data_IF_310496482452
#
_entry.id   IF_310496482452
#
_cell.length_a   1.000
_cell.length_b   1.000
_cell.length_c   1.000
_cell.angle_alpha   90.00
_cell.angle_beta   90.00
_cell.angle_gamma   90.00
#
_symmetry.space_group_name_H-M   'P 1'
#
loop_
_entity.id
_entity.type
_entity.pdbx_description
1 polymer ?
#
# COMPACT_ATOMS: atom_id res chain seq x y z
N UNK A 1 -26.11 9.84 -0.88
CA UNK A 1 -25.13 11.10 -0.97
C UNK A 1 -24.04 11.13 -1.96
N UNK A 2 -23.57 11.18 -3.01
CA UNK A 2 -22.46 10.57 -3.91
C UNK A 2 -21.74 12.36 -3.31
N UNK A 3 -20.78 12.05 -2.60
CA UNK A 3 -19.86 13.46 -2.51
C UNK A 3 -18.96 13.13 -3.61
N UNK A 4 -19.18 14.49 -4.83
CA UNK A 4 -17.79 14.28 -5.65
C UNK A 4 -16.78 14.36 -4.67
N UNK A 5 -15.76 13.57 -4.13
CA UNK A 5 -14.67 13.86 -4.24
C UNK A 5 -13.84 14.76 -5.32
N UNK A 6 -13.37 16.03 -4.58
CA UNK A 6 -12.59 16.89 -5.27
C UNK A 6 -11.15 16.68 -5.55
N UNK A 7 -10.49 16.76 -6.25
CA UNK A 7 -9.15 16.81 -6.32
C UNK A 7 -8.31 17.11 -4.84
N UNK A 8 -8.04 16.02 -4.26
CA UNK A 8 -7.21 16.36 -2.93
C UNK A 8 -6.62 17.42 -2.79
N UNK A 9 -6.93 18.23 -1.29
CA UNK A 9 -6.04 19.23 -1.12
C UNK A 9 -4.23 19.09 -0.24
N UNK A 10 -4.41 18.14 0.44
CA UNK A 10 -3.69 17.19 1.09
C UNK A 10 -3.27 15.84 0.86
N UNK A 11 -1.70 15.15 0.76
CA UNK A 11 -1.34 13.78 0.58
C UNK A 11 -0.71 13.80 1.84
N UNK A 12 -0.98 12.39 2.62
CA UNK A 12 0.15 11.84 3.35
C UNK A 12 0.80 10.69 2.35
N UNK A 13 1.78 10.66 2.06
CA UNK A 13 2.43 9.62 1.59
C UNK A 13 3.17 8.58 2.88
N UNK A 14 2.76 6.76 2.77
CA UNK A 14 3.39 6.25 3.95
C UNK A 14 3.82 5.08 3.03
N UNK A 15 5.00 5.03 3.54
CA UNK A 15 5.80 3.17 3.22
C UNK A 15 6.21 2.70 4.58
N UNK A 16 5.75 1.39 4.79
CA UNK A 16 6.54 0.25 5.86
C UNK A 16 7.85 0.13 5.87
N UNK A 17 8.47 0.31 6.53
CA UNK A 17 10.14 -0.35 6.48
C UNK A 17 10.20 -1.76 7.73
N UNK A 18 11.09 -2.28 6.83
CA UNK A 18 11.78 -3.80 7.52
C UNK A 18 12.50 -4.54 6.25
N UNK A 19 13.86 -4.11 6.85
CA UNK A 19 15.78 -4.03 5.56
C UNK A 19 15.60 -3.87 4.93
N UNK A 20 15.13 -2.23 5.06
CA UNK A 20 15.21 -1.54 3.85
C UNK A 20 16.66 -0.39 3.95
N UNK A 21 17.57 -0.37 4.85
CA UNK A 21 18.56 -0.14 5.02
C UNK A 21 19.55 1.19 3.58
N UNK A 22 19.23 0.40 2.66
CA UNK A 22 20.06 0.47 1.17
C UNK A 22 19.14 1.61 0.86
N UNK A 23 17.87 1.62 0.97
CA UNK A 23 16.74 2.36 -0.25
C UNK A 23 15.88 3.41 0.70
N UNK A 24 16.40 3.70 1.83
CA UNK A 24 15.18 4.38 2.80
C UNK A 24 15.20 5.88 2.61
N UNK A 25 17.11 6.12 2.16
CA UNK A 25 17.14 7.20 2.11
C UNK A 25 16.78 8.05 1.04
N UNK A 26 17.02 7.04 -0.16
CA UNK A 26 16.51 7.66 -1.41
C UNK A 26 15.32 8.06 -1.79
N UNK A 27 14.31 6.79 -0.75
CA UNK A 27 13.11 6.74 -1.04
C UNK A 27 12.30 8.01 -0.74
N UNK A 28 13.00 8.26 0.52
CA UNK A 28 12.13 9.30 1.64
C UNK A 28 12.43 10.64 0.79
N UNK A 29 14.11 10.53 0.18
CA UNK A 29 14.20 12.12 -0.98
C UNK A 29 13.66 11.98 -2.10
N UNK A 30 13.52 11.11 -3.20
CA UNK A 30 12.46 11.25 -3.86
C UNK A 30 11.19 11.43 -3.97
N UNK A 31 10.50 10.85 -2.50
CA UNK A 31 9.02 11.35 -1.91
C UNK A 31 8.73 12.77 -1.99
N UNK A 32 9.78 13.26 -1.21
CA UNK A 32 9.83 14.68 -1.04
C UNK A 32 9.63 15.36 -2.18
N UNK A 33 10.73 14.99 -3.14
CA UNK A 33 10.86 15.68 -4.10
C UNK A 33 9.07 15.46 -5.26
N UNK A 34 9.34 14.35 -5.34
CA UNK A 34 7.61 14.22 -5.80
C UNK A 34 6.22 15.41 -5.47
N UNK A 35 6.47 15.03 -4.33
CA UNK A 35 5.22 15.79 -3.21
C UNK A 35 5.51 17.01 -3.36
N UNK A 36 5.99 17.67 -3.57
CA UNK A 36 6.21 19.01 -3.55
C UNK A 36 6.48 19.74 -4.95
N UNK A 37 6.56 19.23 -6.17
CA UNK A 37 5.81 19.59 -7.48
C UNK A 37 4.37 18.94 -7.52
N UNK A 38 3.51 18.19 -6.80
CA UNK A 38 2.33 18.50 -6.95
C UNK A 38 1.70 19.92 -6.15
N UNK A 39 2.28 20.59 -5.40
CA UNK A 39 1.97 21.65 -5.18
C UNK A 39 1.14 21.84 -3.74
N UNK A 40 0.87 20.54 -3.19
CA UNK A 40 0.05 20.17 -2.52
C UNK A 40 0.38 20.48 -0.59
N UNK A 41 -0.57 19.89 0.17
CA UNK A 41 -0.24 20.06 1.45
C UNK A 41 0.32 19.16 1.77
N UNK A 42 1.41 18.06 2.21
CA UNK A 42 1.76 16.95 2.30
C UNK A 42 2.49 16.65 3.44
N UNK A 43 2.40 15.01 3.42
CA UNK A 43 3.81 14.66 4.65
C UNK A 43 3.46 12.78 4.58
N UNK A 44 5.47 12.49 5.15
CA UNK A 44 5.41 11.31 5.05
C UNK A 44 5.98 10.53 5.97
N UNK A 45 4.68 9.45 6.18
CA UNK A 45 4.90 8.86 7.33
C UNK A 45 5.62 7.70 7.05
N UNK A 46 6.48 6.99 7.99
CA UNK A 46 7.33 5.72 8.10
C UNK A 46 6.97 4.67 8.95
N UNK A 47 6.76 3.89 8.81
CA UNK A 47 6.70 2.97 9.91
C UNK A 47 8.06 1.79 10.19
N UNK A 48 8.60 1.76 10.59
CA UNK A 48 10.00 0.59 10.87
C UNK A 48 9.17 -0.44 11.58
N UNK A 49 9.05 -1.26 11.15
CA UNK A 49 8.34 -2.86 11.67
C UNK A 49 9.27 -3.78 12.40
N UNK A 50 10.09 -3.37 12.96
CA UNK A 50 11.11 -3.69 14.21
C UNK A 50 12.42 -4.10 12.96
N UNK A 51 13.12 -3.54 12.54
CA UNK A 51 13.75 -3.72 11.63
C UNK A 51 15.00 -3.79 11.86
N UNK A 52 16.02 -5.05 12.09
CA UNK A 52 17.45 -5.55 12.81
C UNK A 52 18.19 -4.51 12.47
N UNK A 53 18.29 -4.04 10.69
CA UNK A 53 19.32 -3.49 10.53
C UNK A 53 19.52 -1.92 10.34
N UNK A 54 18.54 -1.29 11.20
CA UNK A 54 18.32 0.32 11.91
C UNK A 54 17.68 1.23 10.55
N UNK A 55 17.02 0.16 9.25
CA UNK A 55 16.54 1.27 8.27
C UNK A 55 15.69 2.48 9.05
N UNK A 56 14.83 2.13 9.95
CA UNK A 56 14.07 3.57 11.14
C UNK A 56 14.78 4.65 11.51
N UNK A 57 16.24 4.11 11.93
CA UNK A 57 17.45 4.82 12.54
C UNK A 57 17.65 6.30 11.32
N UNK A 58 17.93 5.74 10.11
CA UNK A 58 18.42 6.53 8.78
C UNK A 58 17.01 7.20 8.76
N UNK A 59 15.98 6.62 8.63
CA UNK A 59 14.40 7.66 8.49
C UNK A 59 14.21 8.61 9.05
N UNK A 60 14.72 8.62 10.56
CA UNK A 60 14.68 9.35 11.73
C UNK A 60 15.74 10.46 11.81
N UNK A 61 16.90 10.15 11.82
CA UNK A 61 17.89 11.29 11.30
C UNK A 61 17.14 12.70 10.54
N UNK A 62 16.44 12.00 8.83
CA UNK A 62 15.98 12.79 8.12
C UNK A 62 15.21 13.28 8.60
N UNK A 63 13.97 12.79 9.31
CA UNK A 63 12.97 13.47 10.49
C UNK A 63 13.17 14.40 11.14
N UNK A 64 13.99 14.36 11.66
CA UNK A 64 14.88 15.63 12.14
C UNK A 64 15.19 16.90 11.63
N UNK A 65 15.53 16.35 10.21
CA UNK A 65 16.09 18.05 9.36
C UNK A 65 14.88 18.18 8.45
N UNK A 66 13.75 17.36 8.38
CA UNK A 66 12.47 17.87 8.10
C UNK A 66 11.05 17.14 8.36
N UNK A 67 10.41 18.37 9.17
CA UNK A 67 9.03 18.18 9.80
C UNK A 67 7.60 17.80 9.10
N UNK A 68 7.86 17.79 7.48
CA UNK A 68 7.30 16.82 6.85
C UNK A 68 7.12 14.85 6.94
N UNK A 69 8.34 14.64 7.52
CA UNK A 69 9.09 13.51 7.72
C UNK A 69 8.42 12.90 9.19
N UNK A 70 7.88 12.12 9.27
CA UNK A 70 7.24 11.74 10.57
C UNK A 70 7.46 9.58 10.58
N UNK A 71 8.13 9.47 11.83
CA UNK A 71 8.99 7.93 11.76
C UNK A 71 7.98 7.06 13.10
N UNK A 72 7.31 6.09 12.64
CA UNK A 72 7.10 5.41 13.94
C UNK A 72 7.83 3.65 13.93
N UNK A 73 7.97 3.37 15.28
CA UNK A 73 8.76 2.60 15.21
C UNK A 73 7.42 1.25 15.95
N UNK A 74 8.01 -0.02 15.70
CA UNK A 74 7.54 -0.71 16.19
C UNK A 74 8.43 -2.03 17.08
N UNK A 75 7.96 -2.23 18.56
CA UNK A 75 8.95 -2.92 19.13
C UNK A 75 10.00 -4.14 18.93
N UNK A 76 8.96 -4.76 17.67
CA UNK A 76 9.17 -5.64 16.96
C UNK A 76 8.53 -5.67 15.85
N UNK A 77 9.73 -7.23 14.94
CA UNK A 77 8.46 -7.17 14.04
C UNK A 77 7.05 -7.56 14.12
N UNK A 78 5.80 -7.17 13.72
CA UNK A 78 4.82 -7.51 13.69
C UNK A 78 4.33 -7.61 12.32
N UNK A 79 4.77 -7.81 11.34
CA UNK A 79 4.63 -7.66 9.76
C UNK A 79 3.85 -6.79 8.89
N UNK A 80 3.86 -7.04 7.59
CA UNK A 80 3.33 -5.98 6.85
C UNK A 80 2.46 -5.05 6.73
N UNK A 81 1.19 -6.11 7.20
CA UNK A 81 0.10 -5.74 7.50
C UNK A 81 -0.41 -4.83 8.51
N UNK A 82 0.69 -5.11 9.59
CA UNK A 82 0.72 -4.58 11.16
C UNK A 82 1.43 -2.93 10.66
N UNK A 83 2.61 -3.14 9.72
CA UNK A 83 3.12 -1.23 9.38
C UNK A 83 2.00 -0.73 8.67
N UNK A 84 1.26 -1.23 7.62
CA UNK A 84 0.27 -0.91 7.17
C UNK A 84 -0.44 -0.08 7.72
N UNK A 85 -1.32 -0.67 8.17
CA UNK A 85 -2.44 -0.44 9.47
C UNK A 85 -2.09 0.58 10.96
N UNK A 86 -1.07 0.79 11.00
CA UNK A 86 0.05 2.08 11.87
C UNK A 86 0.09 2.82 11.19
N UNK A 87 0.52 2.63 9.59
CA UNK A 87 0.87 4.10 8.88
C UNK A 87 -0.51 4.60 8.47
N UNK A 88 -1.68 3.80 7.96
CA UNK A 88 -3.09 4.57 7.95
C UNK A 88 -3.72 4.95 8.78
N UNK A 89 -3.51 4.35 10.15
CA UNK A 89 -3.83 5.28 11.83
C UNK A 89 -3.33 6.83 11.82
N UNK A 90 -1.87 6.73 11.68
CA UNK A 90 -1.07 8.03 11.62
C UNK A 90 -1.18 8.99 10.78
N UNK A 91 -1.62 8.52 9.57
CA UNK A 91 -1.37 9.55 8.10
C UNK A 91 -2.82 10.62 8.24
N UNK A 92 -2.81 12.17 8.74
CA UNK A 92 -3.60 12.92 8.76
C UNK A 92 -4.34 13.60 7.85
N UNK A 93 -4.12 13.48 6.43
CA UNK A 93 -4.70 13.99 5.56
C UNK A 93 -5.25 13.06 4.65
N UNK A 94 -6.46 13.89 3.90
CA UNK A 94 -7.66 13.48 3.01
C UNK A 94 -7.21 12.48 2.30
N UNK A 95 -6.32 12.50 1.61
CA UNK A 95 -5.79 11.25 0.59
C UNK A 95 -4.21 10.83 1.00
N UNK A 96 -4.11 9.10 1.54
CA UNK A 96 -3.31 8.37 1.93
C UNK A 96 -2.56 7.66 0.48
N UNK A 97 -1.27 8.04 0.02
CA UNK A 97 -0.50 7.07 -0.70
C UNK A 97 -0.03 6.32 0.10
N UNK A 98 -0.29 4.95 -0.06
CA UNK A 98 0.63 3.89 0.21
C UNK A 98 1.70 3.34 -0.75
N UNK A 99 2.55 3.11 -0.10
CA UNK A 99 4.03 2.74 -1.17
C UNK A 99 4.47 1.60 -0.45
N UNK A 100 5.28 0.69 -1.20
CA UNK A 100 6.19 -0.04 -0.54
C UNK A 100 7.52 0.09 -0.80
N UNK A 101 8.18 0.07 0.23
CA UNK A 101 9.87 0.91 1.07
C UNK A 101 10.95 0.46 0.26
N UNK A 102 10.82 -0.57 -1.14
CA UNK A 102 11.55 -1.16 -1.54
C UNK A 102 11.56 -0.48 -2.91
N UNK A 103 11.53 0.52 -3.24
CA UNK A 103 11.35 1.08 -4.78
C UNK A 103 11.01 0.69 -5.76
N UNK A 104 10.30 -0.60 -6.07
CA UNK A 104 9.74 -1.25 -7.06
C UNK A 104 8.55 -0.78 -7.40
N UNK A 105 7.85 -0.07 -6.29
CA UNK A 105 6.66 0.78 -6.79
C UNK A 105 6.54 2.34 -7.27
N UNK A 106 6.27 2.74 -8.06
CA UNK A 106 6.77 4.45 -8.63
C UNK A 106 6.07 5.04 -7.25
N UNK A 107 6.84 5.79 -7.03
CA UNK A 107 7.66 7.15 -6.85
C UNK A 107 7.81 7.84 -8.21
N UNK A 108 7.39 6.67 -9.11
CA UNK A 108 7.42 7.68 -10.25
C UNK A 108 6.84 9.16 -10.96
N UNK A 109 7.56 9.67 -11.37
CA UNK A 109 7.32 10.93 -11.63
C UNK A 109 5.98 11.30 -11.84
N UNK A 110 5.48 10.53 -12.94
CA UNK A 110 4.31 10.37 -13.57
C UNK A 110 3.26 9.68 -13.34
N UNK A 111 3.97 8.77 -12.03
CA UNK A 111 2.46 7.74 -11.52
C UNK A 111 1.45 8.57 -10.21
N UNK A 112 1.71 8.91 -9.07
CA UNK A 112 1.03 9.83 -8.57
C UNK A 112 0.76 11.30 -9.18
N UNK A 113 0.78 11.86 -10.09
CA UNK A 113 -0.30 12.63 -10.67
C UNK A 113 -1.49 11.86 -11.32
N UNK A 114 -1.13 11.00 -12.19
CA UNK A 114 -2.55 10.25 -12.51
C UNK A 114 -2.88 8.95 -11.47
N UNK A 115 -2.66 9.12 -10.20
CA UNK A 115 -3.15 7.99 -9.21
C UNK A 115 -4.26 9.38 -8.73
N UNK A 116 -3.89 11.08 -8.65
CA UNK A 116 -4.28 11.51 -7.74
C UNK A 116 -5.45 11.66 -9.12
N UNK A 117 -5.24 11.82 -9.65
CA UNK A 117 -6.21 12.16 -11.50
C UNK A 117 -7.67 11.30 -11.16
N UNK A 118 -7.26 9.98 -10.74
CA UNK A 118 -8.26 9.04 -11.03
C UNK A 118 -9.09 8.90 -9.42
N UNK A 119 -7.96 9.17 -8.30
CA UNK A 119 -8.65 9.56 -6.77
C UNK A 119 -9.72 10.61 -6.94
N UNK A 120 -9.77 11.74 -7.81
CA UNK A 120 -10.91 12.94 -7.46
C UNK A 120 -12.15 11.90 -7.93
N UNK A 121 -12.11 10.63 -8.81
CA UNK A 121 -13.60 10.41 -8.62
C UNK A 121 -13.74 8.84 -7.95
N UNK A 122 -13.01 8.47 -6.90
CA UNK A 122 -12.67 7.19 -6.54
C UNK A 122 -12.53 7.44 -4.86
N UNK A 123 -13.02 6.72 -4.28
CA UNK A 123 -12.87 6.86 -2.89
C UNK A 123 -11.50 5.75 -2.47
N UNK A 124 -10.87 4.83 -3.14
CA UNK A 124 -9.18 3.50 -3.65
C UNK A 124 -9.20 3.85 -4.66
N UNK A 125 -8.19 3.74 -5.59
CA UNK A 125 -7.27 3.94 -6.18
C UNK A 125 -6.72 2.31 -6.26
N UNK A 126 -6.32 1.50 -6.79
CA UNK A 126 -5.77 0.55 -6.61
C UNK A 126 -4.68 0.65 -8.08
N UNK A 127 -3.84 -0.05 -7.90
CA UNK A 127 -3.06 0.11 -8.85
C UNK A 127 -2.81 -1.21 -9.75
N UNK A 128 -2.78 -1.69 -10.85
CA UNK A 128 -2.05 -2.91 -11.65
C UNK A 128 -0.36 -2.64 -12.34
N UNK A 129 0.28 -3.19 -12.30
CA UNK A 129 1.14 -3.95 -13.21
C UNK A 129 1.00 -4.25 -14.40
N UNK A 130 1.22 -2.91 -15.29
CA UNK A 130 1.76 -3.78 -16.86
C UNK A 130 3.04 -3.62 -17.17
N UNK A 131 3.50 -4.76 -18.54
CA UNK A 131 4.65 -4.55 -18.10
C UNK A 131 6.05 -4.92 -17.74
N UNK A 132 5.35 -6.12 -16.78
CA UNK A 132 6.12 -6.85 -15.36
C UNK A 132 7.40 -7.17 -15.99
N UNK A 133 8.51 -6.74 -15.99
CA UNK A 133 9.73 -7.57 -15.83
C UNK A 133 10.61 -8.41 -14.58
N UNK A 134 9.59 -9.54 -14.69
CA UNK A 134 9.82 -10.74 -13.47
C UNK A 134 10.32 -11.49 -14.11
N UNK A 135 10.99 -12.91 -13.60
CA UNK A 135 10.91 -14.12 -14.11
C UNK A 135 9.26 -14.81 -14.32
N UNK A 136 8.96 -15.82 -15.11
CA UNK A 136 8.10 -16.00 -15.45
C UNK A 136 7.78 -16.90 -14.62
N UNK A 137 7.96 -17.50 -13.69
CA UNK A 137 7.46 -18.20 -12.41
C UNK A 137 6.62 -16.69 -11.40
N UNK A 138 7.03 -15.89 -11.15
CA UNK A 138 7.21 -14.89 -10.50
C UNK A 138 5.35 -14.06 -11.21
N UNK A 139 5.56 -14.16 -12.26
CA UNK A 139 4.11 -13.66 -13.40
C UNK A 139 3.20 -15.02 -13.36
N UNK A 140 3.66 -16.49 -13.47
CA UNK A 140 2.06 -17.42 -12.91
C UNK A 140 1.45 -17.25 -11.59
N UNK A 141 2.67 -17.13 -10.69
CA UNK A 141 2.03 -17.65 -9.73
C UNK A 141 1.39 -16.28 -9.28
N UNK A 142 1.54 -15.00 -9.57
CA UNK A 142 0.99 -13.06 -8.91
C UNK A 142 -0.32 -14.05 -10.30
N UNK A 143 -0.99 -14.64 -11.30
CA UNK A 143 -1.98 -14.67 -11.77
C UNK A 143 -2.75 -15.83 -11.51
N UNK A 144 -1.92 -16.70 -10.86
CA UNK A 144 -3.17 -17.49 -10.52
C UNK A 144 -3.36 -17.09 -9.11
N UNK A 145 -2.92 -16.27 -8.30
CA UNK A 145 -3.20 -15.77 -6.81
C UNK A 145 -4.19 -14.60 -7.32
N UNK A 146 -4.20 -13.58 -8.50
CA UNK A 146 -5.01 -12.93 -8.63
C UNK A 146 -6.64 -13.08 -9.35
N UNK A 147 -6.19 -14.72 -9.94
CA UNK A 147 -7.68 -15.31 -10.34
C UNK A 147 -8.41 -16.13 -9.15
N UNK A 148 -7.31 -16.50 -8.36
CA UNK A 148 -8.29 -16.91 -7.19
C UNK A 148 -8.73 -16.26 -6.16
N UNK A 149 -8.64 -14.79 -6.34
CA UNK A 149 -9.03 -13.74 -5.02
C UNK A 149 -10.27 -12.88 -6.07
N UNK A 150 -10.19 -13.02 -7.26
CA UNK A 150 -10.99 -12.54 -8.34
C UNK A 150 -12.67 -13.88 -8.42
N UNK A 151 -12.12 -14.86 -8.45
CA UNK A 151 -13.13 -16.04 -7.98
C UNK A 151 -13.93 -16.05 -6.44
N UNK A 152 -13.02 -16.05 -5.33
CA UNK A 152 -13.30 -15.96 -4.23
C UNK A 152 -14.24 -15.00 -3.94
N UNK A 153 -13.83 -13.52 -4.36
CA UNK A 153 -14.58 -12.60 -3.70
C UNK A 153 -14.96 -11.78 -5.01
N UNK A 154 -15.48 -12.34 -6.00
CA UNK A 154 -16.12 -12.01 -7.11
C UNK A 154 -15.78 -10.49 -7.60
N UNK A 155 -14.55 -10.00 -7.68
CA UNK A 155 -14.09 -9.21 -7.89
C UNK A 155 -13.45 -9.40 -9.36
N UNK A 156 -13.72 -7.81 -10.11
CA UNK A 156 -12.62 -7.95 -11.83
C UNK A 156 -11.17 -7.01 -11.49
N UNK A 157 -10.68 -6.91 -10.15
CA UNK A 157 -9.16 -6.24 -10.16
C UNK A 157 -8.46 -7.43 -11.05
N UNK A 158 -7.70 -6.25 -12.06
CA UNK A 158 -6.14 -6.33 -12.60
C UNK A 158 -5.27 -6.86 -11.81
N UNK A 159 -4.99 -6.66 -11.06
CA UNK A 159 -3.53 -6.77 -9.99
C UNK A 159 -4.16 -6.55 -8.73
N UNK A 160 -4.58 -6.83 -7.66
CA UNK A 160 -5.38 -6.53 -6.88
C UNK A 160 -4.04 -6.47 -5.55
N UNK A 161 -2.63 -7.56 -5.92
CA UNK A 161 -1.94 -7.50 -5.16
C UNK A 161 -0.56 -6.01 -5.14
N UNK A 162 -0.62 -5.38 -5.91
CA UNK A 162 -0.01 -4.33 -6.01
C UNK A 162 0.47 -3.56 -5.06
N UNK A 163 1.38 -2.86 -4.46
CA UNK A 163 1.95 -2.17 -3.67
C UNK A 163 1.18 -1.09 -3.26
N UNK A 164 1.12 -0.68 -4.39
CA UNK A 164 1.14 1.04 -4.60
C UNK A 164 -0.60 1.16 -4.66
N UNK A 165 -1.01 1.85 -3.35
CA UNK A 165 -2.78 2.83 -3.66
C UNK A 165 -2.69 4.07 -3.07
N UNK A 166 -3.73 4.68 -3.37
CA UNK A 166 -4.16 5.51 -2.66
C UNK A 166 -5.81 5.36 -2.11
N UNK A 167 -5.41 5.51 -1.21
CA UNK A 167 -6.59 5.35 0.04
C UNK A 167 -7.49 6.82 0.88
N UNK A 168 -8.85 6.53 0.44
CA UNK A 168 -9.27 8.32 1.12
C UNK A 168 -9.32 7.83 2.65
N UNK A 169 -9.25 9.28 3.37
CA UNK A 169 -9.61 9.22 4.90
C UNK A 169 -10.35 8.18 5.44
N UNK A 170 -11.25 8.64 4.62
CA UNK A 170 -12.75 7.80 4.81
C UNK A 170 -12.72 6.49 4.41
N UNK A 171 -12.16 5.89 3.73
CA UNK A 171 -12.14 4.18 3.91
C UNK A 171 -11.31 4.14 4.75
N UNK A 172 -10.11 4.84 5.05
CA UNK A 172 -9.00 4.20 6.07
C UNK A 172 -9.59 4.26 7.89
N UNK A 173 -10.37 4.95 7.97
CA UNK A 173 -10.97 5.20 9.28
C UNK A 173 -12.09 3.97 9.60
N UNK A 174 -13.10 3.81 8.03
CA UNK A 174 -13.83 3.22 7.80
C UNK A 174 -13.82 1.61 8.51
N UNK A 175 -13.00 1.27 7.21
CA UNK A 175 -12.29 -0.02 6.98
C UNK A 175 -12.18 -0.77 8.13
N UNK A 176 -11.83 -1.59 9.16
CA UNK A 176 -11.65 -2.55 9.95
C UNK A 176 -10.88 -3.64 9.02
N UNK A 177 -9.27 -3.27 9.11
CA UNK A 177 -8.22 -4.13 8.81
C UNK A 177 -7.62 -5.41 10.00
N UNK A 178 -7.79 -6.43 9.26
CA UNK A 178 -7.42 -7.82 10.85
C UNK A 178 -5.76 -8.25 9.87
N UNK A 179 -5.66 -8.47 8.94
CA UNK A 179 -4.57 -9.18 8.14
C UNK A 179 -3.41 -8.43 8.75
N UNK A 180 -2.32 -9.01 8.77
CA UNK A 180 -1.12 -8.76 8.73
C UNK A 180 0.14 -8.99 8.22
N UNK A 181 -0.24 -10.28 7.48
CA UNK A 181 0.21 -10.37 6.16
C UNK A 181 -0.07 -9.47 4.68
N UNK A 182 0.72 -9.66 3.76
CA UNK A 182 1.17 -9.51 2.79
C UNK A 182 -0.47 -9.33 2.54
N UNK A 183 -1.52 -10.19 2.38
CA UNK A 183 -3.24 -10.10 1.99
C UNK A 183 -3.41 -8.49 2.37
N UNK A 184 -3.07 -8.07 3.54
CA UNK A 184 -3.85 -6.53 3.68
C UNK A 184 -3.99 -5.84 2.64
N UNK A 185 -3.52 -5.71 1.34
CA UNK A 185 -3.73 -4.63 0.54
C UNK A 185 -5.36 -5.29 -0.34
N UNK A 186 -5.10 -6.83 -0.32
CA UNK A 186 -6.19 -7.18 -1.02
C UNK A 186 -7.62 -7.34 -0.44
N UNK A 187 -7.63 -7.28 1.14
CA UNK A 187 -8.33 -7.12 2.57
C UNK A 187 -9.10 -5.64 2.55
N UNK A 188 -8.16 -4.43 2.13
CA UNK A 188 -8.56 -3.58 1.82
C UNK A 188 -9.06 -3.14 0.73
N UNK A 189 -9.07 -3.40 -0.92
CA UNK A 189 -9.70 -3.16 -1.45
C UNK A 189 -10.87 -4.48 -1.87
N UNK A 190 -10.74 -5.63 -0.90
CA UNK A 190 -12.04 -5.92 -1.32
C UNK A 190 -13.07 -5.93 -0.29
N UNK A 191 -12.79 -5.24 0.96
CA UNK A 191 -13.61 -5.13 1.80
C UNK A 191 -14.27 -3.26 1.67
N UNK A 192 -13.34 -2.72 0.80
CA UNK A 192 -13.96 -1.25 0.52
C UNK A 192 -14.81 -1.62 -1.00
N UNK A 193 -14.91 -2.36 -1.82
CA UNK A 193 -15.71 -2.59 -2.89
C UNK A 193 -17.32 -3.34 -1.80
N UNK A 194 -16.79 -3.75 -1.21
CA UNK A 194 -18.22 -4.83 -0.75
C UNK A 194 -19.14 -3.54 0.41
N UNK A 195 -18.20 -2.64 0.80
CA UNK A 195 -18.49 -1.45 1.47
C UNK A 195 -19.05 -0.40 1.07
N UNK A 196 -19.71 -0.58 -0.47
CA UNK A 196 -19.75 0.07 -1.83
C UNK A 196 -18.73 1.06 -1.92
N UNK A 197 -17.56 1.55 -1.42
CA UNK A 197 -16.99 2.39 -1.73
C UNK A 197 -16.15 2.45 -3.29
N UNK A 198 -16.32 3.93 -4.06
CA UNK A 198 -16.20 3.41 -5.43
C UNK A 198 -14.32 3.05 -5.43
N UNK A 199 -14.10 2.25 -6.10
CA UNK A 199 -12.49 1.78 -6.72
C UNK A 199 -12.28 1.80 -7.67
N UNK A 200 -10.97 2.56 -8.15
CA UNK A 200 -10.82 2.53 -9.80
C UNK A 200 -9.65 1.72 -9.79
N UNK A 201 -9.13 1.72 -11.11
CA UNK A 201 -7.85 0.70 -11.27
C UNK A 201 -6.75 1.71 -12.32
N UNK A 202 -5.45 2.07 -12.21
CA UNK A 202 -4.59 2.60 -12.98
C UNK A 202 -3.23 1.46 -13.01
N UNK A 203 -3.29 1.55 -14.47
CA UNK A 203 -1.75 0.90 -14.60
C UNK A 203 -0.48 1.97 -14.52
N UNK A 204 0.16 1.23 -13.71
CA UNK A 204 1.82 1.50 -13.24
C UNK A 204 2.68 1.14 -13.87
N UNK A 205 4.18 1.80 -14.33
CA UNK A 205 5.77 0.74 -14.81
C UNK A 205 5.71 0.61 -13.54
N UNK A 206 6.71 -0.76 -13.62
CA UNK A 206 7.55 -1.14 -12.21
C UNK A 206 8.28 -1.11 -12.45
N UNK A 207 9.61 -0.80 -11.80
CA UNK A 207 10.97 -0.55 -11.84
C UNK A 207 11.44 -1.69 -11.36
N UNK A 208 12.90 -2.15 -11.83
CA UNK A 208 13.51 -3.67 -11.49
C UNK A 208 14.44 -2.96 -9.98
N UNK A 209 14.14 -3.76 -8.87
CA UNK A 209 14.45 -3.31 -7.47
C UNK A 209 15.98 -3.15 -7.68
N UNK A 210 16.11 -2.19 -7.52
CA UNK A 210 18.02 -1.68 -6.90
C UNK A 210 18.37 -2.49 -6.23
N UNK A 211 17.72 -3.36 -5.18
CA UNK A 211 18.51 -3.68 -3.94
C UNK A 211 17.80 -4.71 -2.99
N UNK A 212 17.93 -5.25 -2.42
CA UNK A 212 17.28 -6.59 -1.85
C UNK A 212 16.79 -7.84 -2.16
N UNK A 213 16.43 -8.73 -1.46
CA UNK A 213 15.80 -10.40 -1.87
C UNK A 213 14.46 -9.72 -1.17
N UNK A 214 13.30 -9.58 -2.15
CA UNK A 214 11.60 -9.65 -1.65
C UNK A 214 11.57 -10.77 -0.65
N UNK A 215 11.23 -10.18 0.86
CA UNK A 215 10.87 -10.58 1.91
C UNK A 215 9.22 -11.27 1.47
N UNK A 216 8.47 -10.89 0.66
CA UNK A 216 7.08 -11.14 0.47
C UNK A 216 6.83 -12.36 -0.09
N UNK A 217 7.41 -13.03 -0.36
CA UNK A 217 7.95 -14.61 -1.04
C UNK A 217 8.38 -15.75 -0.02
N UNK A 218 8.79 -15.15 0.89
CA UNK A 218 9.29 -16.46 2.26
C UNK A 218 7.35 -17.38 2.46
N UNK A 219 7.74 -18.49 2.65
CA UNK A 219 6.52 -19.40 3.08
C UNK A 219 5.79 -19.24 3.96
N UNK A 220 6.08 -18.83 5.53
CA UNK A 220 5.98 -18.10 6.47
C UNK A 220 5.10 -17.24 5.95
N UNK A 221 5.26 -16.21 4.89
CA UNK A 221 4.08 -15.22 4.43
C UNK A 221 3.05 -15.83 3.58
N UNK A 222 3.33 -16.80 2.60
CA UNK A 222 2.82 -17.19 2.07
C UNK A 222 1.39 -18.19 2.81
N UNK A 223 1.79 -18.96 3.74
CA UNK A 223 0.88 -19.36 4.79
C UNK A 223 0.03 -18.52 5.01
N UNK A 224 0.26 -17.27 5.63
CA UNK A 224 -0.12 -16.46 6.97
C UNK A 224 -1.35 -15.68 5.64
N UNK A 225 -0.52 -15.57 4.46
CA UNK A 225 -1.66 -14.86 2.84
C UNK A 225 -2.83 -15.74 2.80
N UNK A 226 -2.77 -17.34 2.91
CA UNK A 226 -3.82 -18.07 2.66
C UNK A 226 -4.84 -18.27 4.13
N UNK A 227 -4.08 -18.06 4.71
CA UNK A 227 -4.89 -18.38 6.10
C UNK A 227 -5.91 -16.96 6.11
N UNK A 228 -5.50 -15.40 6.39
CA UNK A 228 -6.41 -14.54 5.74
C UNK A 228 -6.61 -14.32 4.83
N UNK A 229 -6.84 -14.92 3.77
CA UNK A 229 -7.46 -14.78 2.47
C UNK A 229 -8.81 -15.89 3.04
N UNK A 230 -8.46 -17.16 3.59
CA UNK A 230 -9.83 -18.06 4.08
C UNK A 230 -10.58 -17.39 5.01
N UNK A 231 -9.91 -16.46 6.09
CA UNK A 231 -10.34 -16.05 6.97
C UNK A 231 -11.52 -14.44 6.57
N UNK A 232 -11.19 -13.96 5.43
CA UNK A 232 -12.16 -13.26 5.22
C UNK A 232 -13.18 -13.75 4.46
N UNK A 233 -12.64 -14.77 3.56
CA UNK A 233 -13.58 -15.54 2.45
C UNK A 233 -14.95 -15.55 3.73
N UNK A 234 -14.47 -16.74 4.76
CA UNK A 234 -15.55 -16.87 5.50
C UNK A 234 -16.68 -16.09 6.42
N UNK A 235 -15.67 -14.83 6.67
CA UNK A 235 -16.62 -13.65 7.47
C UNK A 235 -17.21 -13.37 6.15
N UNK A 236 -16.94 -12.94 5.12
CA UNK A 236 -17.75 -12.18 4.62
C UNK A 236 -18.94 -12.50 4.24
N UNK A 237 -18.97 -14.29 3.89
CA UNK A 237 -20.27 -14.74 3.51
C UNK A 237 -21.03 -15.71 4.50
N UNK A 238 -20.34 -15.84 6.05
CA UNK A 238 -21.39 -16.07 7.01
C UNK A 238 -22.14 -14.36 7.60
N UNK A 239 -21.80 -12.80 6.74
CA UNK A 239 -22.30 -12.44 7.09
C UNK A 239 -23.79 -11.30 6.00
N UNK A 240 -23.32 -12.79 5.29
CA UNK A 240 -24.55 -12.76 4.06
C UNK A 240 -25.98 -13.76 4.59
N UNK A 241 -25.35 -14.54 5.52
CA UNK A 241 -26.46 -15.75 5.98
C UNK A 241 -27.62 -15.08 7.73
N UNK A 242 -27.23 -14.03 7.32
CA UNK A 242 -28.01 -13.14 9.04
C UNK A 242 -27.62 -11.57 7.80
#
# INVERSE_FOLDING_TARGET
MKSKIKNPKSISLMFPLYKDKKTVKWMILKALKILKKTKKKFEIIIVDDGCPENSGKIAQKLSKKNPKVRVYFHKKNLGYGAAIKTGLKKCRYECIYVVDGDCEFGVADNDLPRAIKAFSKSDLVITYRYKKKYKTTRIVISWIYNTILRVLFKTKFKDISSGARLVSKKVAKKITLTSNSPFIGAELSIKSKYAGYRVSEIGIHTYPRTFGMGSSVSMKNIILTIRDMIFLFIRLNLKKIF
#
